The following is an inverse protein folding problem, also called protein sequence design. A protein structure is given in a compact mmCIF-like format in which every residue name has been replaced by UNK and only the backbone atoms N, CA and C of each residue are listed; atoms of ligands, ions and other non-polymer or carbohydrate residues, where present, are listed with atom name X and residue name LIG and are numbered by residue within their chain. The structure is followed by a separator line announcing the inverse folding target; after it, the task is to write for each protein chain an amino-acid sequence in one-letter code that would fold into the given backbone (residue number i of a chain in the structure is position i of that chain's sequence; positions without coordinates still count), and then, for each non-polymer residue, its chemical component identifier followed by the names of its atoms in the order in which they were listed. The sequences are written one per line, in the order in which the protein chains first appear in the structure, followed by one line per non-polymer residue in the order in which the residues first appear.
data_IF_866680864816
#
_entry.id   IF_866680864816
#
_cell.length_a   1.000
_cell.length_b   1.000
_cell.length_c   1.000
_cell.angle_alpha   90.00
_cell.angle_beta   90.00
_cell.angle_gamma   90.00
#
_symmetry.space_group_name_H-M   'P 1'
#
loop_
_entity.id
_entity.type
_entity.pdbx_description
1 polymer ?
#
# COMPACT_ATOMS: atom_id res chain seq x y z
N UNK A 1 -12.92 -15.47 -7.26
CA UNK A 1 -12.13 -16.11 -8.09
C UNK A 1 -10.71 -15.58 -7.56
N UNK A 2 -9.26 -16.00 -7.91
CA UNK A 2 -8.53 -15.65 -6.93
C UNK A 2 -7.79 -16.49 -7.83
N UNK A 3 -7.36 -15.88 -9.31
CA UNK A 3 -6.35 -16.72 -10.27
C UNK A 3 -4.80 -15.26 -10.04
N UNK A 4 -4.11 -16.05 -9.25
CA UNK A 4 -2.51 -15.46 -9.95
C UNK A 4 -2.03 -14.63 -9.94
N UNK A 5 -1.35 -14.76 -8.46
CA UNK A 5 -0.09 -13.29 -8.23
C UNK A 5 1.06 -14.22 -7.30
N UNK A 6 1.02 -15.38 -7.26
CA UNK A 6 2.37 -15.79 -6.23
C UNK A 6 3.46 -16.64 -7.14
N UNK A 7 3.94 -16.60 -7.82
CA UNK A 7 4.97 -17.36 -8.41
C UNK A 7 6.12 -16.77 -8.40
N UNK A 8 5.97 -16.43 -7.22
CA UNK A 8 7.56 -16.22 -6.64
C UNK A 8 7.28 -15.85 -4.96
N UNK A 9 8.03 -17.10 -4.07
CA UNK A 9 7.74 -16.62 -2.82
C UNK A 9 8.04 -14.64 -2.16
N UNK A 10 7.07 -14.33 -1.87
CA UNK A 10 7.40 -13.01 -0.83
C UNK A 10 8.00 -13.26 0.48
N UNK A 11 9.33 -13.20 0.29
CA UNK A 11 9.93 -13.47 1.48
C UNK A 11 10.11 -12.53 3.12
N UNK A 12 9.38 -11.75 2.60
CA UNK A 12 8.81 -10.74 3.80
C UNK A 12 7.57 -9.72 3.61
N UNK A 13 6.36 -9.52 3.92
CA UNK A 13 5.49 -8.58 4.06
C UNK A 13 5.47 -7.60 5.02
N UNK A 14 5.31 -6.39 4.88
CA UNK A 14 5.21 -5.33 5.81
C UNK A 14 3.91 -4.30 5.83
N UNK A 15 3.10 -4.18 6.28
CA UNK A 15 1.87 -3.17 6.94
C UNK A 15 2.56 -1.91 6.77
N UNK A 16 1.93 -0.53 5.74
CA UNK A 16 2.75 0.53 5.39
C UNK A 16 1.50 1.54 5.43
N UNK A 17 1.31 2.86 5.31
CA UNK A 17 0.71 4.00 5.87
C UNK A 17 1.44 4.46 4.05
N UNK A 18 0.45 5.12 3.14
CA UNK A 18 0.89 6.02 2.36
C UNK A 18 0.73 7.92 2.59
N UNK A 19 2.06 8.06 2.43
CA UNK A 19 2.26 9.35 2.97
C UNK A 19 2.08 10.16 1.85
N UNK A 20 3.20 9.95 0.53
CA UNK A 20 2.95 10.49 -0.92
C UNK A 20 2.99 9.87 -1.71
N UNK A 21 2.26 10.42 -2.57
CA UNK A 21 1.90 9.78 -4.24
C UNK A 21 3.10 10.70 -5.33
N UNK A 22 3.48 10.17 -5.99
CA UNK A 22 4.35 10.85 -7.25
C UNK A 22 3.67 10.02 -8.00
N UNK A 23 2.77 10.81 -8.95
CA UNK A 23 2.30 10.19 -9.82
C UNK A 23 3.05 10.44 -11.40
N UNK A 24 3.98 11.22 -11.45
CA UNK A 24 4.75 11.44 -12.94
C UNK A 24 5.87 10.56 -12.22
N UNK A 25 6.27 10.04 -11.35
CA UNK A 25 7.30 9.19 -11.89
C UNK A 25 7.00 7.59 -11.40
N UNK A 26 5.58 7.32 -11.10
CA UNK A 26 4.70 6.16 -10.63
C UNK A 26 5.38 5.30 -9.45
N UNK A 27 5.79 5.97 -8.30
CA UNK A 27 6.04 6.00 -7.37
C UNK A 27 5.00 6.09 -6.18
N UNK A 28 5.47 5.59 -4.73
CA UNK A 28 4.64 6.06 -4.01
C UNK A 28 5.39 5.80 -2.43
N UNK A 29 5.24 6.91 -1.42
CA UNK A 29 5.79 7.03 -0.18
C UNK A 29 5.19 6.18 0.94
N UNK A 30 5.99 5.26 1.12
CA UNK A 30 4.71 4.42 1.94
C UNK A 30 5.86 4.96 3.36
N UNK A 31 4.87 4.92 4.98
CA UNK A 31 5.32 4.63 6.48
C UNK A 31 5.46 3.32 6.94
N UNK A 32 6.39 2.48 6.62
CA UNK A 32 6.60 1.24 7.50
C UNK A 32 6.93 1.39 9.24
N UNK A 33 5.79 0.80 9.72
CA UNK A 33 6.09 0.89 11.06
C UNK A 33 6.11 2.38 11.56
N UNK A 34 6.85 2.98 12.96
CA UNK A 34 6.91 3.95 13.27
C UNK A 34 7.56 5.37 12.78
N UNK A 35 8.83 5.18 11.99
CA UNK A 35 9.22 5.39 11.43
C UNK A 35 10.16 5.55 9.58
N UNK A 36 10.14 4.01 9.17
CA UNK A 36 10.48 4.17 8.20
C UNK A 36 9.82 4.27 7.13
N UNK A 37 10.44 5.24 6.39
CA UNK A 37 10.15 6.14 4.47
C UNK A 37 10.71 4.72 3.63
N UNK A 38 9.85 4.21 2.83
CA UNK A 38 9.74 3.98 1.54
C UNK A 38 9.47 4.20 0.62
N UNK A 39 10.26 4.56 -0.86
CA UNK A 39 9.76 4.87 -1.85
C UNK A 39 9.30 3.33 -2.27
N UNK A 40 8.23 3.10 -2.94
CA UNK A 40 7.47 1.75 -3.80
C UNK A 40 7.30 2.13 -5.37
N UNK A 41 7.66 1.46 -6.07
CA UNK A 41 7.65 2.04 -7.77
C UNK A 41 6.16 0.91 -7.98
N UNK A 42 5.14 1.42 -7.80
CA UNK A 42 3.48 0.88 -8.42
C UNK A 42 2.97 1.97 -9.56
N UNK A 43 2.66 0.60 -10.55
CA UNK A 43 1.18 1.54 -11.41
C UNK A 43 -0.11 1.88 -10.75
N UNK A 44 -0.11 1.69 -9.27
CA UNK A 44 -1.42 2.03 -8.68
C UNK A 44 -1.37 3.99 -8.21
N UNK A 45 -0.20 4.55 -8.72
CA UNK A 45 -0.52 5.79 -8.44
C UNK A 45 -1.63 6.69 -8.46
N UNK A 46 -2.32 6.47 -9.23
CA UNK A 46 -3.94 7.15 -9.85
C UNK A 46 -4.87 6.10 -8.47
N UNK A 47 -4.87 5.12 -8.17
CA UNK A 47 -5.89 4.47 -7.53
C UNK A 47 -5.07 4.91 -5.50
N UNK A 48 -4.25 5.19 -5.83
CA UNK A 48 -3.64 5.33 -3.74
C UNK A 48 -3.63 7.08 -3.40
N UNK A 49 -4.14 7.09 -2.40
CA UNK A 49 -3.94 8.45 -1.93
C UNK A 49 -2.92 8.33 -0.38
N UNK A 50 -2.35 9.78 0.09
CA UNK A 50 -1.80 9.76 1.43
C UNK A 50 -3.15 9.40 2.36
N UNK A 51 -2.53 8.22 3.66
CA UNK A 51 -3.26 7.83 4.71
C UNK A 51 -3.97 6.43 4.22
N UNK A 52 -3.88 6.23 2.62
CA UNK A 52 -4.51 4.83 2.50
C UNK A 52 -3.27 3.64 3.31
N UNK A 53 -3.87 2.28 4.04
CA UNK A 53 -3.09 1.54 4.06
C UNK A 53 -2.73 0.56 2.73
N UNK A 54 -1.42 0.04 2.89
CA UNK A 54 -0.54 -0.80 1.93
C UNK A 54 0.04 -1.66 2.36
N UNK A 55 -0.26 -3.08 1.63
CA UNK A 55 0.85 -4.39 2.03
C UNK A 55 1.98 -4.13 1.01
N UNK A 56 3.43 -4.25 1.93
CA UNK A 56 4.43 -3.72 0.34
C UNK A 56 4.77 -5.54 0.98
N UNK A 57 5.24 -6.23 0.09
CA UNK A 57 5.87 -7.74 0.01
C UNK A 57 7.54 -7.08 -0.47
N UNK A 58 8.26 -7.51 -0.49
CA UNK A 58 9.63 -7.55 -0.72
C UNK A 58 10.21 -8.72 -1.14
N UNK A 59 10.34 -8.74 -2.16
CA UNK A 59 11.38 -9.79 -3.27
C UNK A 59 12.98 -9.90 -2.47
N UNK A 60 13.15 -11.11 -1.96
CA UNK A 60 14.34 -11.50 -1.26
C UNK A 60 15.49 -11.62 -2.07
N UNK A 61 15.28 -12.27 -3.71
CA UNK A 61 15.89 -12.18 -4.38
C UNK A 61 16.90 -10.69 -4.95
N UNK A 62 15.79 -9.52 -4.92
CA UNK A 62 16.54 -8.64 -5.74
C UNK A 62 16.14 -7.72 -5.02
N UNK A 63 15.38 -7.56 -3.63
CA UNK A 63 15.39 -6.49 -2.77
C UNK A 63 13.92 -5.70 -3.02
N UNK A 64 13.87 -5.65 -4.51
CA UNK A 64 12.59 -4.90 -5.05
C UNK A 64 11.26 -5.06 -4.28
N UNK A 65 10.63 -3.90 -4.28
CA UNK A 65 9.44 -3.85 -2.84
C UNK A 65 8.11 -3.62 -4.24
N UNK A 66 7.15 -4.28 -4.00
CA UNK A 66 5.73 -4.11 -4.63
C UNK A 66 4.48 -3.80 -3.75
N UNK A 67 3.76 -3.18 -4.15
CA UNK A 67 2.23 -3.48 -3.47
C UNK A 67 1.19 -4.50 -3.52
N UNK A 68 1.10 -5.33 -3.00
CA UNK A 68 0.30 -6.67 -3.27
C UNK A 68 -1.26 -6.35 -2.51
N UNK A 69 -1.60 -5.49 -1.62
CA UNK A 69 -2.79 -5.03 -1.09
C UNK A 69 -2.87 -3.67 -0.71
N UNK A 70 -4.08 -3.03 -0.99
CA UNK A 70 -3.83 -2.01 -0.47
C UNK A 70 -5.73 -1.91 0.11
N UNK A 71 -5.38 -0.58 0.91
CA UNK A 71 -6.92 -0.50 2.10
C UNK A 71 -7.48 1.37 1.89
N UNK A 72 -8.17 1.41 1.42
CA UNK A 72 -8.48 2.89 1.54
C UNK A 72 -8.60 3.54 2.70
N UNK A 73 -8.33 3.94 3.44
CA UNK A 73 -9.07 4.42 4.58
C UNK A 73 -10.10 5.44 4.11
N UNK A 74 -11.49 4.96 4.24
CA UNK A 74 -12.24 5.50 3.85
C UNK A 74 -12.31 6.31 5.62
N UNK A 75 -12.47 7.50 5.58
CA UNK A 75 -12.98 8.66 6.33
C UNK A 75 -14.47 8.27 6.35
N UNK A 76 -14.77 7.51 7.66
CA UNK A 76 -16.46 7.48 8.04
C UNK A 76 -16.58 9.06 7.56
N UNK A 77 -17.35 9.45 6.69
CA UNK A 77 -18.14 10.70 6.50
C UNK A 77 -19.25 10.96 7.25
N UNK A 78 -18.94 10.93 8.46
CA UNK A 78 -19.88 11.50 9.56
C UNK A 78 -21.61 10.83 9.39
N UNK A 79 -21.22 9.17 9.73
CA UNK A 79 -22.28 8.28 9.72
C UNK A 79 -23.06 8.78 11.03
N UNK A 80 -23.51 10.11 12.08
CA UNK A 80 -24.41 9.57 12.65
C UNK A 80 -24.70 8.52 12.44
N UNK A 81 -24.45 7.43 13.78
CA UNK A 81 -25.58 6.36 14.25
C UNK A 81 -26.75 6.83 14.86
N UNK A 82 -27.77 7.11 14.23
CA UNK A 82 -29.09 7.10 14.32
C UNK A 82 -29.45 5.84 14.63
N UNK A 83 -29.02 5.48 16.36
CA UNK A 83 -30.49 4.86 16.92
C UNK A 83 -31.54 4.77 17.03
N UNK A 84 -32.46 4.75 16.07
CA UNK A 84 -34.18 4.56 16.45
C UNK A 84 -33.98 3.29 16.68
#
# INVERSE_FOLDING_TARGET
MIEGLLKKNPGTFTYGTVEAVYEALQQVQVRLRTDILIRVQTSLTGSLQAGDTVIVAENDQDQSKFIVQYSRKALPSQGTLLLI
#
